data_IF_785618843498
#
_entry.id   IF_785618843498
#
_cell.length_a   1.000
_cell.length_b   1.000
_cell.length_c   1.000
_cell.angle_alpha   90.00
_cell.angle_beta   90.00
_cell.angle_gamma   90.00
#
_symmetry.space_group_name_H-M   'P 1'
#
loop_
_entity.id
_entity.type
_entity.pdbx_description
1 polymer ?
#
# COMPACT_ATOMS: atom_id res chain seq x y z
N UNK A 1 15.50 -2.34 17.28
CA UNK A 1 15.64 -1.79 16.28
C UNK A 1 16.27 -0.67 16.07
N UNK A 2 17.19 -0.09 15.31
CA UNK A 2 17.52 1.68 15.28
C UNK A 2 16.77 2.11 14.37
N UNK A 3 16.33 3.34 15.06
CA UNK A 3 15.17 4.12 14.49
C UNK A 3 16.73 5.25 14.37
N UNK A 4 16.32 6.14 12.34
CA UNK A 4 16.76 7.15 11.90
C UNK A 4 15.96 8.30 11.77
N UNK A 5 16.51 9.63 12.32
CA UNK A 5 15.75 10.61 11.46
C UNK A 5 15.67 10.91 10.10
N UNK A 6 14.86 10.97 9.31
CA UNK A 6 14.91 11.29 8.14
C UNK A 6 15.07 12.72 7.84
N UNK A 7 16.36 12.78 6.44
CA UNK A 7 16.13 14.22 5.55
C UNK A 7 15.84 14.11 4.39
N UNK A 8 15.19 15.90 4.12
CA UNK A 8 14.33 16.17 3.10
C UNK A 8 15.22 15.61 1.92
N UNK A 9 14.37 15.31 0.74
CA UNK A 9 14.91 14.80 -0.16
C UNK A 9 15.25 15.98 -1.71
N UNK A 10 14.15 16.84 -1.16
CA UNK A 10 14.07 18.50 -1.78
C UNK A 10 13.24 18.20 -2.64
N UNK A 11 12.36 17.22 -2.97
CA UNK A 11 11.31 17.35 -3.60
C UNK A 11 9.92 17.05 -2.50
N UNK A 12 8.99 17.74 -2.88
CA UNK A 12 8.16 18.27 -2.19
C UNK A 12 7.11 17.17 -2.12
N UNK A 13 6.80 16.53 -3.32
CA UNK A 13 5.72 15.44 -3.79
C UNK A 13 6.30 14.03 -3.02
N UNK A 14 7.72 13.83 -2.91
CA UNK A 14 8.01 12.84 -1.85
C UNK A 14 8.06 13.22 0.62
N UNK A 15 8.77 14.65 -0.14
CA UNK A 15 8.94 15.24 1.39
C UNK A 15 8.01 15.09 2.06
N UNK A 16 6.35 15.70 1.42
CA UNK A 16 5.24 15.63 2.00
C UNK A 16 4.45 14.16 2.29
N UNK A 17 5.09 13.17 1.97
CA UNK A 17 4.61 11.92 2.50
C UNK A 17 5.45 11.51 3.66
N UNK A 18 6.77 11.72 3.73
CA UNK A 18 7.42 10.64 4.44
C UNK A 18 7.28 11.32 6.24
N UNK A 19 7.42 10.60 6.97
CA UNK A 19 7.91 10.33 8.69
C UNK A 19 8.79 11.24 9.53
N UNK A 20 8.86 11.91 9.76
CA UNK A 20 10.40 11.98 10.21
C UNK A 20 10.98 11.03 10.91
N UNK A 21 10.82 10.04 10.98
CA UNK A 21 11.92 8.91 11.65
C UNK A 21 11.55 7.81 10.62
N UNK A 22 12.22 6.43 10.53
CA UNK A 22 12.56 4.77 9.98
C UNK A 22 12.94 4.54 10.56
N UNK A 23 13.03 3.07 10.33
CA UNK A 23 13.75 2.26 10.53
C UNK A 23 15.05 1.89 10.03
N UNK A 24 16.19 2.03 10.84
CA UNK A 24 17.31 1.89 10.39
C UNK A 24 18.27 0.55 9.72
N UNK A 25 17.44 -0.78 10.15
CA UNK A 25 17.63 -1.76 9.33
C UNK A 25 17.14 -1.96 8.56
N UNK A 26 17.90 -2.73 7.75
CA UNK A 26 17.15 -3.39 5.90
C UNK A 26 16.85 -4.95 6.51
N UNK A 27 16.65 -5.47 7.58
CA UNK A 27 15.96 -6.53 8.09
C UNK A 27 14.90 -5.98 9.16
N UNK A 28 13.78 -6.00 8.47
CA UNK A 28 12.53 -5.46 9.29
C UNK A 28 11.85 -6.70 10.00
N UNK A 29 11.83 -7.09 11.15
CA UNK A 29 11.17 -8.02 11.81
C UNK A 29 9.87 -7.42 11.78
N UNK A 30 8.76 -8.50 11.50
CA UNK A 30 7.28 -8.56 11.84
C UNK A 30 6.91 -9.95 12.54
N UNK A 31 5.55 -9.68 13.02
CA UNK A 31 4.94 -10.82 13.87
C UNK A 31 3.40 -10.77 13.96
N UNK A 32 2.56 -11.98 14.44
CA UNK A 32 1.38 -11.85 14.51
C UNK A 32 1.54 -11.93 15.91
N UNK A 33 1.21 -11.07 17.06
CA UNK A 33 0.92 -11.75 18.64
C UNK A 33 -0.29 -12.58 18.85
N UNK A 34 0.19 -13.50 19.56
CA UNK A 34 -0.89 -14.21 20.09
C UNK A 34 -1.55 -14.54 21.52
N UNK A 35 -0.77 -13.21 22.28
CA UNK A 35 -1.50 -12.97 23.57
C UNK A 35 -1.22 -11.70 23.90
N UNK A 36 -1.82 -10.58 24.51
CA UNK A 36 -0.92 -9.16 24.87
C UNK A 36 0.17 -9.30 25.69
N UNK A 37 1.18 -10.37 26.44
CA UNK A 37 2.33 -10.30 26.80
C UNK A 37 2.99 -10.29 25.85
N UNK A 38 3.22 -10.15 24.40
CA UNK A 38 3.75 -10.12 23.48
C UNK A 38 4.32 -8.66 23.29
N UNK A 39 3.01 -7.69 23.38
CA UNK A 39 3.71 -6.64 23.59
C UNK A 39 3.96 -5.58 24.82
N UNK A 40 4.54 -6.51 25.66
CA UNK A 40 4.76 -6.05 27.21
C UNK A 40 4.66 -5.16 28.16
N UNK A 41 4.76 -5.03 29.09
CA UNK A 41 4.01 -4.02 29.88
C UNK A 41 4.15 -2.62 29.72
N UNK A 42 2.96 -1.57 29.99
CA UNK A 42 3.11 -0.11 29.82
C UNK A 42 2.71 -0.35 27.95
N UNK A 43 1.85 -1.28 27.38
CA UNK A 43 1.67 -1.01 25.76
C UNK A 43 0.10 -0.13 26.33
N UNK A 44 -0.40 0.93 24.73
CA UNK A 44 -1.33 1.89 25.14
C UNK A 44 -2.68 1.06 25.40
N UNK A 45 -3.41 1.77 26.31
CA UNK A 45 -4.84 0.64 26.59
C UNK A 45 -5.92 0.97 25.41
N UNK A 46 -6.09 2.01 24.82
CA UNK A 46 -6.92 2.09 23.72
C UNK A 46 -7.16 1.18 22.60
N UNK A 47 -5.55 0.58 22.46
CA UNK A 47 -5.34 -0.51 21.30
C UNK A 47 -5.69 -2.45 21.80
N UNK A 48 -5.99 -2.37 23.32
CA UNK A 48 -5.38 -4.35 24.00
C UNK A 48 -6.97 -4.16 24.11
N UNK A 49 -7.91 -3.35 24.16
CA UNK A 49 -9.10 -4.17 24.42
C UNK A 49 -9.77 -5.02 23.66
N UNK A 50 -10.36 -6.16 24.11
CA UNK A 50 -10.83 -7.16 23.18
C UNK A 50 -9.67 -7.97 22.20
N UNK A 51 -8.30 -7.87 22.32
CA UNK A 51 -7.27 -8.61 21.79
C UNK A 51 -7.78 -10.06 20.90
N UNK A 52 -7.49 -9.73 19.61
CA UNK A 52 -7.38 -11.11 19.06
C UNK A 52 -6.18 -11.23 18.22
N UNK A 53 -5.22 -12.49 18.01
CA UNK A 53 -4.43 -13.05 17.05
C UNK A 53 -5.15 -12.47 15.34
N UNK A 54 -4.50 -11.61 14.69
CA UNK A 54 -4.35 -11.28 13.21
C UNK A 54 -5.42 -13.03 12.63
N UNK A 55 -6.60 -12.89 11.80
CA UNK A 55 -7.19 -13.75 11.05
C UNK A 55 -6.09 -14.13 10.43
N UNK A 56 -6.13 -15.72 10.22
CA UNK A 56 -5.16 -15.99 8.65
C UNK A 56 -5.52 -15.54 7.97
N UNK A 57 -6.58 -14.94 7.28
CA UNK A 57 -6.70 -13.74 5.96
C UNK A 57 -6.11 -12.67 5.73
N UNK A 58 -5.52 -12.06 7.47
CA UNK A 58 -4.88 -10.55 7.08
C UNK A 58 -3.61 -11.60 7.12
N UNK A 59 -2.95 -12.38 7.81
CA UNK A 59 -1.84 -13.06 7.83
C UNK A 59 -1.54 -13.54 6.50
N UNK A 60 -1.96 -13.67 5.51
CA UNK A 60 -1.81 -14.20 4.22
C UNK A 60 -1.49 -12.67 3.61
N UNK A 61 -2.45 -11.79 3.52
CA UNK A 61 -2.49 -10.66 3.23
C UNK A 61 -1.42 -9.89 3.52
N UNK A 62 -0.78 -9.85 4.36
CA UNK A 62 -0.02 -8.89 5.37
C UNK A 62 1.62 -9.35 4.40
N UNK A 63 1.93 -10.54 4.59
CA UNK A 63 2.75 -12.19 3.70
C UNK A 63 3.17 -11.17 2.69
N UNK A 64 1.65 -11.37 1.90
CA UNK A 64 2.18 -11.20 0.45
C UNK A 64 2.27 -9.63 0.13
N UNK A 65 2.08 -8.64 1.05
CA UNK A 65 2.13 -7.24 0.67
C UNK A 65 3.92 -6.98 1.35
N UNK A 66 3.98 -7.59 2.16
CA UNK A 66 5.33 -7.69 2.40
C UNK A 66 6.34 -7.92 1.64
N UNK A 67 6.17 -9.12 0.83
CA UNK A 67 6.97 -9.85 -0.22
C UNK A 67 7.12 -8.73 -1.54
N UNK A 68 5.14 -8.13 -1.66
CA UNK A 68 4.91 -7.28 -2.77
C UNK A 68 6.83 -6.02 -2.59
N UNK A 69 6.14 -5.32 -1.44
CA UNK A 69 7.40 -4.36 -0.77
C UNK A 69 8.98 -4.73 -1.06
N UNK A 70 9.15 -5.75 -0.85
CA UNK A 70 10.45 -6.78 -1.00
C UNK A 70 11.23 -6.15 -2.40
N UNK A 71 10.47 -6.24 -3.27
CA UNK A 71 10.31 -6.38 -4.88
C UNK A 71 10.18 -4.68 -5.20
N UNK A 72 10.42 -3.80 -4.72
CA UNK A 72 10.32 -2.52 -4.87
C UNK A 72 11.23 -1.76 -4.31
N UNK A 73 11.26 -1.85 -3.02
CA UNK A 73 12.91 -1.25 -1.57
C UNK A 73 13.35 -2.40 -1.24
N UNK A 74 14.64 -1.65 -0.80
CA UNK A 74 15.75 -2.46 -0.37
C UNK A 74 15.46 -2.92 0.98
N UNK A 75 14.72 -3.43 1.62
CA UNK A 75 14.54 -4.09 2.47
C UNK A 75 14.13 -5.64 2.80
N UNK A 76 14.56 -6.37 3.64
CA UNK A 76 13.60 -7.69 3.86
C UNK A 76 12.69 -8.04 5.05
N UNK A 77 11.32 -8.22 4.91
CA UNK A 77 10.94 -8.75 6.05
C UNK A 77 11.08 -10.24 6.59
N UNK A 78 10.99 -10.07 8.16
CA UNK A 78 11.21 -11.50 8.78
C UNK A 78 10.20 -12.01 9.65
N UNK A 79 9.63 -12.75 9.66
CA UNK A 79 8.95 -13.16 10.12
C UNK A 79 8.75 -14.06 11.76
N UNK A 80 8.80 -13.42 12.35
CA UNK A 80 9.03 -13.62 13.79
C UNK A 80 8.15 -14.72 14.44
N UNK A 81 7.85 -15.81 13.96
CA UNK A 81 6.81 -16.97 14.92
C UNK A 81 7.07 -17.33 16.27
N UNK A 82 8.33 -17.60 16.48
CA UNK A 82 8.76 -18.15 17.67
C UNK A 82 8.79 -17.43 18.77
N UNK A 83 8.87 -15.97 18.72
CA UNK A 83 8.79 -15.06 19.82
C UNK A 83 8.45 -13.82 19.25
N UNK A 84 6.72 -13.77 19.16
CA UNK A 84 6.18 -12.52 18.61
C UNK A 84 6.82 -11.36 19.01
N UNK A 85 6.29 -11.03 20.10
CA UNK A 85 6.61 -9.79 21.14
C UNK A 85 8.36 -9.05 20.77
N UNK A 86 9.21 -9.91 20.08
CA UNK A 86 10.28 -9.69 19.17
C UNK A 86 10.24 -8.42 18.18
N UNK A 87 9.41 -8.77 17.66
CA UNK A 87 9.30 -8.10 16.03
C UNK A 87 8.83 -6.59 16.40
N UNK A 88 9.21 -5.58 15.08
CA UNK A 88 8.98 -4.50 15.24
C UNK A 88 7.81 -3.95 15.02
N UNK A 89 7.72 -4.62 13.71
CA UNK A 89 6.41 -4.43 13.11
C UNK A 89 5.04 -5.80 13.72
N UNK A 90 4.12 -5.64 14.90
CA UNK A 90 3.30 -6.33 15.52
C UNK A 90 1.95 -5.90 14.99
N UNK A 91 1.68 -7.36 14.34
CA UNK A 91 0.20 -6.90 13.70
C UNK A 91 -1.20 -8.06 14.37
N UNK A 92 -2.25 -7.14 14.91
CA UNK A 92 -3.14 -8.12 15.56
C UNK A 92 -4.37 -7.49 15.08
N UNK A 93 -5.35 -7.93 16.19
CA UNK A 93 -7.21 -7.66 16.43
C UNK A 93 -7.40 -6.99 17.22
N UNK A 94 -7.70 -5.61 17.13
CA UNK A 94 -9.07 -5.66 18.59
C UNK A 94 -10.05 -4.63 18.27
N UNK A 95 -10.86 -4.27 19.52
CA UNK A 95 -12.47 -3.16 19.23
C UNK A 95 -11.77 -1.69 18.64
N UNK A 96 -10.94 -1.74 18.14
CA UNK A 96 -10.57 -0.73 17.71
C UNK A 96 -11.44 0.14 16.35
N UNK A 97 -12.06 0.80 16.10
CA UNK A 97 -13.63 1.17 15.55
C UNK A 97 -12.86 1.50 14.14
N UNK A 98 -11.58 2.07 13.59
CA UNK A 98 -11.04 2.07 12.66
C UNK A 98 -9.87 1.46 12.75
N UNK A 99 -8.98 1.02 11.78
CA UNK A 99 -7.78 0.69 11.77
C UNK A 99 -6.49 1.58 11.76
N UNK A 100 -5.59 1.49 12.38
CA UNK A 100 -4.47 1.97 12.73
C UNK A 100 -3.10 1.45 12.99
N UNK A 101 -1.81 2.87 13.00
CA UNK A 101 -0.71 2.20 12.79
C UNK A 101 0.07 2.97 13.98
N UNK A 102 1.08 2.80 14.42
CA UNK A 102 1.88 3.22 14.86
C UNK A 102 3.33 3.98 13.83
N UNK A 103 3.68 4.96 13.55
CA UNK A 103 4.89 5.32 13.20
C UNK A 103 6.22 4.69 13.54
N UNK A 104 6.95 4.33 12.80
CA UNK A 104 8.65 4.16 13.11
C UNK A 104 8.72 5.53 14.61
N UNK A 105 9.12 4.81 15.69
CA UNK A 105 9.85 5.47 16.62
C UNK A 105 10.39 4.42 17.43
N UNK A 106 10.98 5.49 18.79
CA UNK A 106 11.51 4.86 20.01
C UNK A 106 10.78 4.08 20.92
N UNK A 107 9.14 4.27 21.31
CA UNK A 107 8.31 4.15 21.98
C UNK A 107 7.91 2.20 21.98
N UNK A 108 7.41 1.67 22.53
CA UNK A 108 7.04 0.38 22.87
C UNK A 108 6.02 -0.23 21.55
N UNK A 109 5.08 0.86 20.95
CA UNK A 109 4.22 0.64 20.59
C UNK A 109 4.75 0.91 18.91
N UNK A 110 5.74 1.34 18.67
CA UNK A 110 6.04 1.73 17.40
C UNK A 110 5.90 0.53 16.66
N UNK A 111 5.78 0.95 15.08
CA UNK A 111 5.20 -0.16 14.27
C UNK A 111 4.39 -0.86 14.41
N UNK A 112 3.25 -1.11 15.25
CA UNK A 112 2.66 -1.72 15.24
C UNK A 112 0.89 -1.31 14.75
N UNK A 113 0.36 -2.58 14.23
CA UNK A 113 -0.56 -2.33 13.21
C UNK A 113 -1.74 -3.21 14.20
N UNK A 114 -2.92 -2.10 14.49
CA UNK A 114 -4.15 -2.62 15.16
C UNK A 114 -5.31 -2.89 13.64
N UNK A 115 -5.82 -4.19 13.71
CA UNK A 115 -7.24 -4.11 12.65
C UNK A 115 -8.41 -4.37 13.81
N UNK A 116 -9.61 -3.36 12.81
CA UNK A 116 -10.95 -4.30 13.62
C UNK A 116 -11.12 -5.45 14.15
N UNK A 117 -11.84 -6.02 14.82
CA UNK A 117 -12.08 -7.58 14.88
C UNK A 117 -13.29 -7.75 13.96
N UNK A 118 -13.84 -7.35 12.94
CA UNK A 118 -15.04 -7.27 12.12
C UNK A 118 -14.69 -7.86 11.04
N UNK A 119 -16.15 -8.75 10.41
CA UNK A 119 -16.25 -9.76 9.87
C UNK A 119 -15.64 -9.04 8.19
N UNK A 120 -15.15 -7.96 7.93
CA UNK A 120 -14.87 -7.23 6.38
C UNK A 120 -13.73 -7.59 6.31
N UNK A 121 -12.63 -7.56 7.19
CA UNK A 121 -11.60 -7.97 7.71
C UNK A 121 -11.13 -9.13 7.60
N UNK A 122 -11.66 -10.08 7.62
CA UNK A 122 -11.81 -11.87 7.95
C UNK A 122 -11.57 -11.99 6.30
N UNK A 123 -12.31 -11.78 5.34
CA UNK A 123 -13.07 -12.15 4.26
C UNK A 123 -12.62 -10.78 3.19
N UNK A 124 -11.84 -9.62 3.44
CA UNK A 124 -11.72 -8.64 2.48
C UNK A 124 -11.04 -8.89 1.12
N UNK A 125 -11.82 -8.90 0.19
CA UNK A 125 -11.60 -9.04 -1.47
C UNK A 125 -10.45 -8.55 -1.95
N UNK A 126 -9.57 -8.04 -3.10
CA UNK A 126 -8.55 -7.62 -3.49
C UNK A 126 -9.15 -6.46 -4.05
N UNK A 127 -9.05 -4.66 -4.28
CA UNK A 127 -9.49 -3.64 -4.27
C UNK A 127 -11.21 -3.28 -2.86
N UNK A 128 -11.17 -4.23 -2.04
CA UNK A 128 -12.06 -3.62 -1.08
C UNK A 128 -11.61 -2.65 -0.14
N UNK A 129 -11.84 -1.86 0.61
CA UNK A 129 -11.83 -0.86 1.76
C UNK A 129 -10.58 -1.54 2.60
N UNK A 130 -11.22 -2.91 2.56
CA UNK A 130 -10.41 -3.65 4.14
C UNK A 130 -8.90 -3.66 3.39
N UNK A 131 -8.95 -4.26 1.86
CA UNK A 131 -7.42 -4.55 1.37
C UNK A 131 -6.38 -3.42 1.06
N UNK A 132 -7.49 -1.70 0.86
CA UNK A 132 -6.97 -0.64 1.13
C UNK A 132 -5.82 -0.12 2.33
N UNK A 133 -7.18 -0.73 3.50
CA UNK A 133 -6.35 -0.42 4.96
C UNK A 133 -6.00 -0.73 5.14
N UNK A 134 -5.20 -2.32 4.84
CA UNK A 134 -4.02 -2.73 5.41
C UNK A 134 -2.63 -2.55 4.61
N UNK A 135 -3.05 -2.08 2.88
CA UNK A 135 -2.10 -1.24 2.54
C UNK A 135 -1.66 0.04 3.23
N UNK A 136 -2.58 0.99 3.64
CA UNK A 136 -2.31 2.09 3.97
C UNK A 136 -2.08 2.24 5.61
N UNK A 137 -1.92 0.99 6.53
CA UNK A 137 -2.01 1.17 7.66
C UNK A 137 0.24 0.38 7.59
N UNK A 138 -0.07 -0.24 6.05
CA UNK A 138 1.81 -0.50 6.50
C UNK A 138 2.19 0.23 6.13
N UNK A 139 1.99 1.15 4.95
CA UNK A 139 2.18 2.60 5.04
C UNK A 139 3.22 3.12 6.01
N UNK A 140 1.95 3.65 7.10
CA UNK A 140 1.99 4.26 8.78
C UNK A 140 3.17 3.65 9.25
N UNK A 141 2.88 2.03 8.90
CA UNK A 141 4.28 1.18 9.89
C UNK A 141 5.71 1.35 9.04
N UNK A 142 5.68 1.70 8.08
CA UNK A 142 7.41 1.78 7.19
C UNK A 142 7.50 3.38 7.15
N UNK A 143 6.29 4.52 7.82
CA UNK A 143 6.92 6.14 8.06
C UNK A 143 6.12 6.67 6.82
N UNK A 144 5.30 6.45 6.11
CA UNK A 144 4.10 7.06 5.07
C UNK A 144 3.53 7.52 6.30
N UNK A 145 3.52 8.77 5.68
CA UNK A 145 2.16 9.67 6.79
C UNK A 145 1.23 10.40 6.01
N UNK A 146 0.04 11.01 6.23
CA UNK A 146 -1.39 11.09 5.75
C UNK A 146 -0.47 12.32 4.36
N UNK A 147 -1.25 12.77 3.83
CA UNK A 147 -0.69 13.72 2.38
C UNK A 147 -1.27 15.03 3.12
N UNK A 148 -2.12 15.46 3.91
CA UNK A 148 -2.70 16.10 4.71
C UNK A 148 -2.08 16.99 5.37
N UNK A 149 -1.35 16.05 6.69
CA UNK A 149 -0.50 16.37 7.51
C UNK A 149 0.50 17.19 7.21
N UNK A 150 0.82 18.73 8.66
CA UNK A 150 2.03 19.43 8.11
C UNK A 150 2.91 18.88 9.04
N UNK A 151 3.37 17.52 8.62
CA UNK A 151 4.67 16.90 9.48
C UNK A 151 5.74 17.46 9.09
N UNK A 152 6.88 17.08 9.70
CA UNK A 152 8.45 17.40 9.80
C UNK A 152 8.94 18.32 8.44
N UNK A 153 8.23 17.46 7.84
CA UNK A 153 8.92 18.03 5.91
C UNK A 153 7.53 18.35 5.12
N UNK A 154 6.32 19.02 6.24
CA UNK A 154 5.44 19.83 5.39
C UNK A 154 4.57 19.00 4.76
N UNK A 155 3.55 19.30 4.24
CA UNK A 155 2.02 18.43 3.56
C UNK A 155 2.64 18.37 2.11
N UNK A 156 1.59 17.04 1.81
CA UNK A 156 1.82 16.95 0.03
C UNK A 156 1.22 18.35 -0.58
N UNK A 157 1.81 18.72 -1.64
CA UNK A 157 0.55 19.64 -2.59
C UNK A 157 -0.50 18.79 -2.91
N UNK A 158 -1.69 19.89 -2.67
CA UNK A 158 -2.90 19.63 -3.06
C UNK A 158 -3.29 18.41 -4.31
N UNK A 159 -2.40 18.86 -5.72
CA UNK A 159 -2.99 17.82 -6.85
C UNK A 159 -2.20 16.44 -6.78
N UNK A 160 -1.51 16.05 -5.60
CA UNK A 160 -1.15 15.07 -5.29
C UNK A 160 -1.99 14.16 -4.07
N UNK A 161 -2.36 14.87 -3.55
CA UNK A 161 -3.42 14.30 -2.30
C UNK A 161 -4.91 13.94 -2.83
N UNK A 162 -4.65 12.75 -3.58
CA UNK A 162 -5.59 11.51 -4.28
C UNK A 162 -5.02 10.52 -3.95
N UNK A 163 -5.97 9.34 -3.92
CA UNK A 163 -5.68 7.77 -4.11
C UNK A 163 -5.40 7.63 -5.37
N UNK A 164 -4.89 8.40 -6.40
CA UNK A 164 -4.25 8.41 -7.58
C UNK A 164 -2.55 8.00 -7.74
N UNK A 165 -2.29 8.89 -6.58
CA UNK A 165 -0.95 9.12 -6.34
C UNK A 165 -0.63 8.64 -4.84
N UNK A 166 -1.71 8.46 -3.74
CA UNK A 166 -0.74 7.83 -2.53
C UNK A 166 -1.54 6.89 -2.13
N UNK A 167 -1.57 5.65 -1.53
CA UNK A 167 -2.31 4.87 -0.76
C UNK A 167 -3.05 5.58 0.69
N UNK A 168 -2.37 6.63 1.26
CA UNK A 168 -2.49 7.91 2.02
C UNK A 168 -3.57 8.40 2.27
N UNK A 169 -3.84 8.63 1.06
CA UNK A 169 -4.86 9.79 1.02
C UNK A 169 -6.30 9.57 1.45
N UNK A 170 -6.66 10.28 2.01
CA UNK A 170 -8.08 9.99 2.75
C UNK A 170 -9.30 10.21 2.12
N UNK A 171 -9.18 10.36 0.48
CA UNK A 171 -10.20 10.61 -0.41
C UNK A 171 -10.35 9.91 -1.45
N UNK A 172 -9.79 8.75 -0.85
CA UNK A 172 -10.43 7.60 -2.16
C UNK A 172 -12.08 7.70 -2.83
N UNK A 173 -13.00 7.59 -1.89
CA UNK A 173 -14.63 7.93 -2.63
C UNK A 173 -14.77 8.95 -3.71
N UNK A 174 -13.85 10.42 -2.69
CA UNK A 174 -13.80 11.64 -3.87
C UNK A 174 -13.71 11.62 -5.11
N UNK A 175 -12.10 10.53 -5.15
CA UNK A 175 -11.22 10.64 -6.29
C UNK A 175 -12.37 9.70 -6.90
N UNK A 176 -13.09 8.47 -6.67
CA UNK A 176 -13.24 7.02 -7.81
C UNK A 176 -14.29 8.25 -8.07
N UNK A 177 -15.39 9.13 -7.02
CA UNK A 177 -16.04 9.86 -7.81
C UNK A 177 -15.98 10.88 -9.37
N UNK A 178 -14.98 11.74 -8.89
CA UNK A 178 -14.57 12.10 -9.80
C UNK A 178 -14.00 11.41 -11.08
N UNK A 179 -13.41 10.18 -10.85
CA UNK A 179 -13.32 9.48 -12.31
C UNK A 179 -14.19 8.53 -12.60
N UNK A 180 -15.59 8.63 -12.40
CA UNK A 180 -16.88 7.96 -12.69
C UNK A 180 -17.10 6.69 -12.34
N UNK A 181 -15.84 6.02 -11.17
CA UNK A 181 -16.31 5.07 -10.66
C UNK A 181 -16.90 4.92 -9.13
N UNK A 182 -17.30 3.18 -9.27
CA UNK A 182 -17.95 3.09 -8.29
C UNK A 182 -17.55 3.01 -6.79
N UNK A 183 -18.13 3.61 -5.68
CA UNK A 183 -17.35 4.10 -4.89
C UNK A 183 -17.01 2.97 -4.01
N UNK A 184 -16.88 1.67 -3.96
CA UNK A 184 -15.97 0.71 -3.47
C UNK A 184 -15.31 0.19 -4.24
N UNK A 185 -14.24 0.81 -5.35
CA UNK A 185 -12.91 0.70 -6.25
C UNK A 185 -11.46 1.68 -5.57
N UNK A 186 -11.30 0.08 -4.79
CA UNK A 186 -9.63 1.25 -4.12
C UNK A 186 -8.53 0.77 -4.63
N UNK A 187 -7.52 1.54 -4.10
CA UNK A 187 -5.98 0.90 -5.16
C UNK A 187 -5.84 -0.28 -4.54
N UNK A 188 -5.13 -1.38 -5.27
CA UNK A 188 -4.95 -2.60 -5.29
C UNK A 188 -3.29 -2.91 -4.59
N UNK A 189 -2.43 -1.85 -5.08
CA UNK A 189 -1.15 -1.75 -4.70
C UNK A 189 -0.47 -0.91 -3.92
N UNK A 190 0.53 -0.25 -3.51
CA UNK A 190 1.06 0.72 -3.48
C UNK A 190 1.02 1.96 -4.39
N UNK A 191 0.54 2.90 -4.49
CA UNK A 191 1.23 4.06 -5.98
C UNK A 191 2.22 4.79 -5.92
N UNK A 192 2.31 5.79 -7.30
CA UNK A 192 3.50 5.77 -7.49
C UNK A 192 4.07 7.00 -6.69
N UNK A 193 3.53 7.57 -5.85
CA UNK A 193 4.14 8.48 -4.58
C UNK A 193 4.21 7.57 -3.57
N UNK A 194 4.00 6.31 -3.07
CA UNK A 194 3.80 5.53 -2.02
C UNK A 194 5.46 5.19 -1.96
N UNK A 195 5.25 4.20 -3.72
CA UNK A 195 7.50 3.73 -3.94
C UNK A 195 8.01 4.97 -3.56
N UNK A 196 8.10 6.02 -4.30
CA UNK A 196 8.98 6.96 -4.45
C UNK A 196 9.35 7.27 -3.34
N UNK A 197 8.23 7.30 -2.33
CA UNK A 197 8.46 7.69 -0.71
C UNK A 197 8.92 6.85 0.03
N UNK A 198 8.71 4.93 0.02
CA UNK A 198 9.12 3.98 0.62
C UNK A 198 11.17 3.85 -0.28
N UNK A 199 10.85 4.26 -1.44
CA UNK A 199 12.47 3.75 -2.26
C UNK A 199 13.32 5.24 -1.73
N UNK A 200 12.88 6.25 -1.44
CA UNK A 200 13.84 7.52 -0.58
C UNK A 200 14.15 7.02 0.47
N UNK A 201 12.83 6.34 1.26
CA UNK A 201 13.46 6.05 2.87
C UNK A 201 14.34 5.10 3.20
N UNK A 202 14.18 3.88 2.09
CA UNK A 202 14.90 2.52 2.11
C UNK A 202 15.65 1.95 0.81
N UNK A 203 15.54 3.25 -0.11
CA UNK A 203 16.38 2.60 -1.00
C UNK A 203 15.51 1.63 -2.26
N UNK A 204 15.65 1.85 -3.50
CA UNK A 204 15.46 0.96 -4.73
C UNK A 204 15.78 -0.89 -4.31
N UNK A 205 15.22 -1.50 -4.33
CA UNK A 205 15.56 -3.00 -4.52
C UNK A 205 16.65 -3.47 -5.78
N UNK A 206 17.43 -4.24 -5.12
CA UNK A 206 18.26 -4.38 -6.27
C UNK A 206 18.15 -5.11 -7.49
N UNK A 207 17.26 -5.91 -7.28
CA UNK A 207 16.09 -6.17 -8.52
C UNK A 207 15.12 -6.47 -8.61
N UNK A 208 14.02 -6.12 -8.98
CA UNK A 208 12.28 -6.37 -9.37
C UNK A 208 12.00 -7.69 -9.83
N UNK A 209 11.26 -8.33 -9.39
CA UNK A 209 10.52 -9.89 -9.95
C UNK A 209 10.44 -9.26 -11.32
N UNK A 210 10.23 -8.43 -11.87
CA UNK A 210 9.89 -7.30 -13.28
C UNK A 210 10.87 -7.60 -14.14
N UNK A 211 12.46 -6.98 -13.47
CA UNK A 211 13.80 -7.28 -14.28
C UNK A 211 13.93 -8.59 -15.64
N UNK A 212 12.81 -9.17 -16.17
CA UNK A 212 13.48 -9.42 -17.16
C UNK A 212 14.06 -8.94 -18.62
N UNK A 213 14.00 -9.87 -19.22
CA UNK A 213 14.34 -9.37 -21.04
C UNK A 213 13.70 -8.18 -21.54
N UNK A 214 12.36 -9.14 -21.25
CA UNK A 214 11.28 -8.26 -21.31
C UNK A 214 9.65 -8.77 -21.11
N UNK A 215 8.83 -8.57 -20.45
CA UNK A 215 7.49 -8.36 -19.79
C UNK A 215 6.15 -8.04 -20.83
N UNK A 216 5.45 -9.24 -20.86
CA UNK A 216 4.12 -8.77 -21.38
C UNK A 216 2.89 -8.48 -20.30
N UNK A 217 2.55 -7.44 -20.14
CA UNK A 217 1.64 -6.78 -18.77
C UNK A 217 0.21 -7.07 -19.65
N UNK A 218 -0.72 -7.97 -19.39
CA UNK A 218 -2.09 -7.59 -20.47
C UNK A 218 -3.10 -7.61 -19.07
N UNK A 219 -4.27 -7.30 -18.94
CA UNK A 219 -5.51 -7.36 -18.62
C UNK A 219 -6.98 -7.99 -18.80
N UNK A 220 -7.56 -8.41 -18.53
CA UNK A 220 -8.82 -9.19 -18.74
C UNK A 220 -10.07 -8.09 -18.25
N UNK A 221 -10.74 -7.69 -19.61
CA UNK A 221 -11.16 -6.32 -19.35
C UNK A 221 -12.72 -6.53 -19.08
N UNK A 222 -12.89 -8.14 -18.36
CA UNK A 222 -14.56 -8.23 -17.71
C UNK A 222 -13.91 -8.44 -16.39
N UNK A 223 -12.83 -9.13 -16.39
CA UNK A 223 -12.68 -9.29 -14.58
C UNK A 223 -11.25 -8.50 -14.00
N UNK A 224 -11.03 -7.72 -14.50
CA UNK A 224 -9.79 -6.48 -14.05
C UNK A 224 -9.01 -7.16 -13.60
N UNK A 225 -8.75 -8.86 -13.85
CA UNK A 225 -7.12 -9.57 -13.44
C UNK A 225 -6.46 -9.16 -14.66
N UNK A 226 -5.20 -8.66 -13.98
CA UNK A 226 -3.81 -8.23 -14.51
C UNK A 226 -3.02 -10.04 -14.27
N UNK A 227 -2.35 -10.07 -15.95
CA UNK A 227 -1.34 -10.95 -16.34
C UNK A 227 0.09 -10.83 -16.17
N UNK A 228 0.89 -11.29 -16.11
CA UNK A 228 2.53 -11.02 -16.53
C UNK A 228 3.12 -12.70 -17.19
N UNK A 229 3.16 -12.02 -18.54
CA UNK A 229 3.53 -13.19 -19.57
C UNK A 229 2.76 -14.61 -19.22
N UNK A 230 1.52 -14.19 -19.45
CA UNK A 230 0.67 -15.27 -18.95
C UNK A 230 0.33 -15.53 -17.54
N UNK A 231 0.80 -15.59 -16.59
CA UNK A 231 0.54 -15.43 -15.19
C UNK A 231 -0.03 -15.10 -14.41
N UNK A 232 -1.13 -14.97 -13.83
CA UNK A 232 -1.71 -14.12 -13.37
C UNK A 232 -0.84 -12.81 -12.09
N UNK A 233 -1.15 -11.88 -11.90
CA UNK A 233 -0.14 -11.08 -10.78
C UNK A 233 -1.32 -10.27 -9.91
N UNK A 234 -2.39 -9.65 -10.31
CA UNK A 234 -3.20 -9.26 -9.11
C UNK A 234 -4.80 -10.43 -9.58
N UNK A 235 -5.70 -9.75 -8.19
CA UNK A 235 -7.27 -10.00 -8.40
C UNK A 235 -7.82 -9.00 -8.34
N UNK A 236 -7.61 -8.09 -9.29
CA UNK A 236 -9.05 -7.08 -9.24
C UNK A 236 -10.40 -7.75 -9.20
N UNK A 237 -11.46 -6.29 -8.30
CA UNK A 237 -12.35 -6.98 -7.82
C UNK A 237 -13.37 -6.40 -9.19
N UNK A 238 -13.79 -6.97 -10.32
CA UNK A 238 -14.75 -6.30 -11.43
C UNK A 238 -13.64 -5.48 -12.13
N UNK A 239 -14.04 -5.42 -13.19
CA UNK A 239 -13.48 -4.19 -14.43
C UNK A 239 -12.90 -3.62 -14.18
N UNK A 240 -12.16 -3.14 -13.31
CA UNK A 240 -11.37 -1.85 -12.34
C UNK A 240 -10.55 -2.18 -12.13
N UNK A 241 -9.02 -1.99 -12.67
CA UNK A 241 -7.81 -2.10 -12.45
C UNK A 241 -7.14 0.02 -11.63
N UNK A 242 -6.38 -0.58 -10.67
CA UNK A 242 -5.61 0.65 -10.05
C UNK A 242 -4.43 -0.24 -9.16
N UNK A 243 -4.04 0.44 -10.15
CA UNK A 243 -2.30 -0.25 -9.57
C UNK A 243 -1.29 0.79 -9.96
N UNK A 244 -0.16 0.32 -9.42
CA UNK A 244 1.29 0.37 -9.65
C UNK A 244 1.66 -0.57 -10.29
N UNK A 245 2.36 -0.23 -11.25
CA UNK A 245 3.90 -1.28 -12.00
C UNK A 245 5.21 -0.37 -11.70
N UNK A 246 5.93 -1.29 -10.78
CA UNK A 246 7.13 -1.46 -10.97
C UNK A 246 7.89 -2.12 -11.80
N UNK A 247 8.33 -1.57 -12.79
CA UNK A 247 9.45 -2.30 -13.38
C UNK A 247 10.63 -1.72 -13.70
N UNK A 248 11.95 -2.63 -13.44
CA UNK A 248 13.27 -1.67 -13.42
C UNK A 248 14.14 -1.85 -14.81
N UNK A 249 13.80 -3.11 -15.73
CA UNK A 249 14.22 -3.09 -16.91
C UNK A 249 13.64 -3.86 -17.47
N UNK A 250 14.61 -3.98 -18.84
CA UNK A 250 14.13 -4.97 -20.33
C UNK A 250 13.46 -4.14 -21.30
N UNK A 251 12.71 -4.81 -21.81
CA UNK A 251 11.90 -4.29 -23.16
C UNK A 251 10.63 -4.49 -22.70
N UNK A 252 9.60 -4.10 -22.21
CA UNK A 252 8.15 -4.27 -21.70
C UNK A 252 6.80 -3.61 -22.80
N UNK A 253 5.68 -4.57 -22.66
CA UNK A 253 5.11 -4.13 -23.48
C UNK A 253 3.45 -4.29 -22.60
N UNK A 254 3.05 -3.07 -23.25
CA UNK A 254 1.39 -3.14 -22.42
C UNK A 254 0.48 -3.11 -23.26
N UNK A 255 0.10 -4.56 -23.24
CA UNK A 255 -1.21 -5.02 -24.60
C UNK A 255 -2.32 -5.22 -24.16
N UNK A 256 -3.28 -3.82 -24.90
CA UNK A 256 -4.54 -3.69 -24.50
C UNK A 256 -5.51 -4.48 -25.23
N UNK A 257 -5.09 -5.05 -26.27
CA UNK A 257 -5.67 -5.53 -27.56
C UNK A 257 -7.10 -6.19 -27.45
N UNK A 258 -7.07 -6.94 -26.03
CA UNK A 258 -8.51 -7.42 -25.57
C UNK A 258 -9.61 -6.12 -25.72
N UNK A 259 -9.56 -5.12 -24.98
CA UNK A 259 -10.06 -4.11 -25.02
C UNK A 259 -10.76 -3.09 -26.04
N UNK A 260 -12.28 -3.45 -25.94
CA UNK A 260 -13.12 -3.16 -26.98
C UNK A 260 -13.75 -1.80 -27.13
N UNK A 261 -12.82 -0.42 -26.34
CA UNK A 261 -13.12 0.57 -25.92
C UNK A 261 -11.95 1.22 -26.13
N UNK A 262 -12.30 2.14 -26.40
CA UNK A 262 -11.19 3.26 -26.78
C UNK A 262 -10.86 3.21 -25.14
N UNK A 263 -9.14 3.56 -25.26
CA UNK A 263 -8.40 3.88 -24.44
C UNK A 263 -7.73 5.30 -24.43
N UNK A 264 -7.14 5.88 -23.25
CA UNK A 264 -6.00 6.74 -23.17
C UNK A 264 -4.93 6.25 -23.13
N UNK A 265 -3.89 5.95 -23.43
CA UNK A 265 -2.67 5.55 -23.27
C UNK A 265 -1.53 6.20 -22.73
N UNK A 266 -1.02 6.30 -22.17
CA UNK A 266 0.15 7.62 -21.57
C UNK A 266 1.59 6.06 -20.86
N UNK A 267 2.73 6.11 -21.82
CA UNK A 267 3.88 5.24 -21.58
C UNK A 267 5.33 6.30 -20.60
N UNK A 268 4.88 7.60 -20.72
CA UNK A 268 6.22 8.11 -19.42
C UNK A 268 5.92 7.90 -18.32
N UNK A 269 6.78 8.05 -17.78
CA UNK A 269 7.54 7.26 -16.45
C UNK A 269 6.73 8.48 -15.61
N UNK A 270 5.60 8.10 -14.80
CA UNK A 270 5.41 9.02 -14.02
C UNK A 270 3.89 9.47 -14.56
N UNK A 271 3.67 9.53 -15.88
CA UNK A 271 2.67 10.19 -16.96
C UNK A 271 1.51 9.09 -16.81
N UNK A 272 1.56 8.16 -16.25
CA UNK A 272 0.29 8.02 -17.11
C UNK A 272 -1.31 8.42 -15.71
N UNK A 273 -1.79 9.61 -16.66
CA UNK A 273 -3.19 9.31 -16.31
C UNK A 273 -3.94 7.77 -15.89
N UNK A 274 -4.26 7.61 -14.80
CA UNK A 274 -4.85 6.55 -14.44
C UNK A 274 -6.08 6.05 -15.10
N UNK A 275 -5.89 4.91 -15.66
CA UNK A 275 -7.78 3.84 -15.85
C UNK A 275 -8.23 4.59 -16.21
N UNK A 276 -9.11 4.26 -17.53
CA UNK A 276 -9.85 4.97 -18.28
C UNK A 276 -11.04 2.96 -18.50
N UNK A 277 -11.30 2.59 -17.39
CA UNK A 277 -12.31 1.45 -17.96
C UNK A 277 -14.20 1.74 -17.92
N UNK A 278 -14.63 3.06 -17.88
CA UNK A 278 -15.54 3.67 -17.87
C UNK A 278 -16.35 4.59 -18.80
N UNK A 279 -17.24 4.77 -19.33
CA UNK A 279 -17.48 5.19 -20.42
C UNK A 279 -17.63 6.75 -20.47
N UNK A 280 -17.11 7.42 -20.97
CA UNK A 280 -17.32 8.95 -21.60
C UNK A 280 -19.02 9.03 -20.80
N UNK A 281 -19.20 9.84 -20.18
CA UNK A 281 -20.12 10.78 -19.69
C UNK A 281 -20.61 11.00 -21.18
N UNK A 282 -21.98 10.65 -21.97
CA UNK A 282 -22.23 11.42 -23.07
C UNK A 282 -22.67 12.87 -22.65
N UNK A 283 -21.79 13.93 -23.56
CA UNK A 283 -22.64 15.24 -23.36
C UNK A 283 -23.59 15.33 -24.34
N UNK A 284 -24.59 15.00 -23.70
CA UNK A 284 -25.69 15.14 -24.41
C UNK A 284 -25.99 17.15 -24.10
N UNK A 285 -25.70 17.71 -24.78
CA UNK A 285 -26.03 18.85 -25.82
C UNK A 285 -26.40 19.87 -24.57
N UNK A 286 -26.93 21.31 -24.72
CA UNK A 286 -26.72 21.45 -25.78
C UNK A 286 -25.34 22.60 -26.52
#
# INVERSE_FOLDING_TARGET
MSIIDNIMTGNKAIDGLIHAKKWGSKNITYSFPKSMDDYGLFYPPESISYFREASEPIKRKVRKFFEEIESIIDVKFIECEANPGRAVIRIAQSFVRKPHAYMPDSHNCAGDIWFPTTEEYRASSDGSFEHHAIHHEIGHALGLKHPHQHGAFGRLPQEYDSSRFTVMSYDAERDNQSLGCSRDQYPQSFMPLDVLALQALYGQAARSPNSGTHNLYSWDPVTGHGFRDGQHRNKASGNYVFETIVDDGGWDTFDFSNFKRDLNIDLRPGGGEPCHAMPPALRRGP
#
